data_IF_284585726478
#
_entry.id   IF_284585726478
#
_cell.length_a   1.000
_cell.length_b   1.000
_cell.length_c   1.000
_cell.angle_alpha   90.00
_cell.angle_beta   90.00
_cell.angle_gamma   90.00
#
_symmetry.space_group_name_H-M   'P 1'
#
loop_
_entity.id
_entity.type
_entity.pdbx_description
1 polymer ?
#
# COMPACT_ATOMS: atom_id res chain seq x y z
N UNK A 1 -37.64 1.24 29.28
CA UNK A 1 -37.11 1.95 28.64
C UNK A 1 -35.73 1.88 29.43
N UNK A 2 -34.46 1.18 28.91
CA UNK A 2 -33.28 1.30 29.80
C UNK A 2 -32.22 2.52 28.96
N UNK A 3 -32.34 3.23 29.92
CA UNK A 3 -31.16 4.66 29.60
C UNK A 3 -29.82 3.83 29.35
N UNK A 4 -29.61 4.66 28.04
CA UNK A 4 -27.98 4.19 27.41
C UNK A 4 -26.94 4.49 28.11
N UNK A 5 -26.95 3.18 28.41
CA UNK A 5 -25.29 3.35 29.36
C UNK A 5 -24.68 4.32 28.59
N UNK A 6 -23.94 5.24 29.69
CA UNK A 6 -22.63 5.87 29.26
C UNK A 6 -21.87 5.63 28.65
N UNK A 7 -21.32 5.64 27.12
CA UNK A 7 -19.92 5.54 26.34
C UNK A 7 -18.75 5.30 27.16
N UNK A 8 -17.93 4.17 27.14
CA UNK A 8 -16.53 4.62 27.45
C UNK A 8 -16.11 5.95 27.58
N UNK A 9 -15.81 6.29 29.22
CA UNK A 9 -15.39 7.62 29.21
C UNK A 9 -13.55 7.80 28.64
N UNK A 10 -13.76 9.08 27.45
CA UNK A 10 -12.46 9.33 26.79
C UNK A 10 -11.89 9.96 28.07
N UNK A 11 -10.65 8.69 28.86
CA UNK A 11 -9.43 9.05 29.15
C UNK A 11 -7.88 8.68 28.53
N UNK A 12 -7.61 10.23 28.66
CA UNK A 12 -6.39 10.61 28.38
C UNK A 12 -5.24 8.89 27.75
N UNK A 13 -5.36 8.32 29.16
CA UNK A 13 -4.68 6.79 28.79
C UNK A 13 -4.85 5.91 28.14
N UNK A 14 -6.61 5.87 27.90
CA UNK A 14 -6.84 5.17 26.02
C UNK A 14 -6.50 5.27 25.17
N UNK A 15 -7.00 6.74 24.97
CA UNK A 15 -6.17 7.32 23.98
C UNK A 15 -4.40 7.35 23.67
N UNK A 16 -3.42 7.12 25.17
CA UNK A 16 -2.21 6.94 25.01
C UNK A 16 -1.73 5.27 24.28
N UNK A 17 -2.55 4.47 24.82
CA UNK A 17 -2.77 2.80 24.56
C UNK A 17 -2.83 3.13 22.93
N UNK A 18 -4.01 3.10 23.24
CA UNK A 18 -4.55 3.34 21.48
C UNK A 18 -3.24 3.65 20.53
N UNK A 19 -3.08 4.64 20.91
CA UNK A 19 -1.46 5.33 19.96
C UNK A 19 -0.65 4.49 19.96
N UNK A 20 -0.16 3.83 21.53
CA UNK A 20 0.90 2.95 21.20
C UNK A 20 0.62 2.08 20.72
N UNK A 21 -0.35 1.05 20.62
CA UNK A 21 -0.76 -0.07 19.90
C UNK A 21 -0.65 -0.05 18.26
N UNK A 22 -0.82 1.62 17.72
CA UNK A 22 -0.88 2.00 16.04
C UNK A 22 0.22 1.84 15.83
N UNK A 23 1.51 2.20 16.60
CA UNK A 23 2.61 2.66 16.95
C UNK A 23 3.44 1.58 16.27
N UNK A 24 3.28 0.29 17.00
CA UNK A 24 3.73 -0.96 16.97
C UNK A 24 4.53 -1.27 18.59
N UNK A 25 4.31 -0.26 19.27
CA UNK A 25 4.67 -0.51 20.86
C UNK A 25 4.48 -1.94 21.25
N UNK A 26 5.70 -2.69 21.78
CA UNK A 26 5.34 -4.12 22.25
C UNK A 26 5.89 -4.40 24.03
N UNK A 27 6.05 -2.92 24.46
CA UNK A 27 6.23 -3.36 25.71
C UNK A 27 5.64 -3.43 26.74
N UNK A 28 5.70 -3.34 28.33
CA UNK A 28 5.06 -3.63 29.38
C UNK A 28 4.03 -2.65 29.74
N UNK A 29 4.05 -1.18 28.93
CA UNK A 29 3.38 0.00 29.68
C UNK A 29 1.78 -0.49 28.11
N UNK A 30 2.10 -1.52 27.40
CA UNK A 30 0.83 -1.82 26.45
C UNK A 30 -0.67 -2.17 27.72
N UNK A 31 -0.30 -2.49 28.86
CA UNK A 31 -1.45 -2.61 30.06
C UNK A 31 -1.72 -1.45 30.75
N UNK A 32 -3.06 -1.62 31.00
CA UNK A 32 -3.42 -0.20 31.24
C UNK A 32 -3.17 0.30 32.59
N UNK A 33 -3.34 -1.27 33.58
CA UNK A 33 -2.60 -1.06 34.87
C UNK A 33 -1.35 -0.56 35.21
N UNK A 34 -0.54 -1.36 34.23
CA UNK A 34 1.17 -0.94 34.30
C UNK A 34 1.61 0.76 33.68
N UNK A 35 0.38 0.81 32.89
CA UNK A 35 0.98 2.18 32.44
C UNK A 35 0.28 3.58 33.67
N UNK A 36 -0.91 3.21 34.25
CA UNK A 36 -1.20 3.88 35.44
C UNK A 36 -0.03 4.44 35.88
N UNK A 37 0.57 3.07 36.65
CA UNK A 37 1.39 2.91 37.69
C UNK A 37 2.55 3.53 37.76
N UNK A 38 3.01 3.52 36.06
CA UNK A 38 4.40 4.16 35.82
C UNK A 38 4.46 5.39 35.55
N UNK A 39 2.91 6.18 34.90
CA UNK A 39 2.79 7.73 34.77
C UNK A 39 2.31 7.94 36.51
N UNK A 40 1.85 7.54 37.33
CA UNK A 40 2.49 7.96 38.66
C UNK A 40 3.41 8.33 39.50
N UNK A 41 4.02 6.95 38.94
CA UNK A 41 5.80 7.26 39.41
C UNK A 41 6.41 8.40 38.83
N UNK A 42 5.96 9.12 37.08
CA UNK A 42 6.80 9.78 36.58
C UNK A 42 8.10 9.28 36.27
N UNK A 43 9.01 10.30 36.40
CA UNK A 43 10.94 9.91 35.98
C UNK A 43 11.13 9.04 37.07
N UNK A 44 10.50 8.65 38.04
CA UNK A 44 11.18 7.47 39.11
C UNK A 44 10.69 6.16 38.91
N UNK A 45 9.94 6.24 37.81
CA UNK A 45 9.40 4.86 37.05
C UNK A 45 10.78 4.40 35.98
N UNK A 46 11.46 3.42 35.52
CA UNK A 46 12.19 2.99 35.07
C UNK A 46 11.22 2.56 33.77
N UNK A 47 10.10 1.92 33.48
CA UNK A 47 9.43 1.55 32.51
C UNK A 47 9.13 3.01 31.59
N UNK A 48 8.73 4.25 32.67
CA UNK A 48 7.85 5.28 32.18
C UNK A 48 9.47 6.21 31.29
N UNK A 49 10.85 5.83 31.65
CA UNK A 49 11.20 6.88 31.06
C UNK A 49 11.96 5.76 29.84
N UNK A 50 12.02 4.31 29.96
CA UNK A 50 12.29 3.64 29.16
C UNK A 50 10.89 3.50 27.71
N UNK A 51 10.22 4.09 27.92
CA UNK A 51 9.06 4.32 26.97
C UNK A 51 9.24 5.81 26.34
N UNK A 52 9.69 6.74 27.58
CA UNK A 52 10.40 7.93 26.67
C UNK A 52 11.34 8.13 25.59
N UNK A 53 12.22 7.30 26.35
CA UNK A 53 13.74 6.74 25.20
C UNK A 53 13.20 6.26 23.94
N UNK A 54 12.49 5.00 23.97
CA UNK A 54 12.00 4.52 22.75
C UNK A 54 10.98 5.55 22.14
N UNK A 55 10.23 6.08 22.47
CA UNK A 55 9.69 7.16 21.57
C UNK A 55 10.28 8.33 21.04
N UNK A 56 11.62 8.66 21.43
CA UNK A 56 12.54 9.75 21.06
C UNK A 56 13.20 8.79 20.23
N UNK A 57 13.71 7.79 20.36
CA UNK A 57 14.73 6.73 19.43
C UNK A 57 14.01 7.06 18.15
N UNK A 58 12.04 6.34 18.10
CA UNK A 58 11.58 6.74 16.98
C UNK A 58 11.86 8.10 15.88
N UNK A 59 11.34 9.19 17.04
CA UNK A 59 11.06 10.54 16.38
C UNK A 59 12.44 10.94 15.87
N UNK A 60 13.97 10.55 16.15
CA UNK A 60 15.09 11.37 16.03
C UNK A 60 15.69 10.74 14.83
N UNK A 61 15.41 9.18 14.22
CA UNK A 61 15.49 9.49 12.34
C UNK A 61 14.59 9.62 11.81
N UNK A 62 13.31 10.66 12.22
CA UNK A 62 12.79 11.29 11.53
C UNK A 62 12.61 12.67 11.28
N UNK A 63 13.52 13.26 11.75
CA UNK A 63 13.72 14.73 12.40
C UNK A 63 14.94 15.11 12.55
N UNK A 64 15.51 16.09 12.02
CA UNK A 64 16.92 16.75 11.88
C UNK A 64 17.58 17.28 13.48
N UNK A 65 17.18 16.45 14.24
CA UNK A 65 17.43 17.05 16.04
C UNK A 65 18.24 17.11 16.26
N UNK A 66 18.75 17.64 17.37
CA UNK A 66 20.07 17.62 17.54
C UNK A 66 20.35 17.16 19.31
N UNK A 67 18.99 17.28 19.48
CA UNK A 67 19.16 16.69 20.83
C UNK A 67 18.74 15.33 20.94
N UNK A 68 18.54 14.17 21.97
CA UNK A 68 18.42 12.94 21.98
C UNK A 68 17.25 12.92 23.34
N UNK A 69 16.70 11.86 23.86
CA UNK A 69 16.24 11.24 25.21
C UNK A 69 17.35 10.18 25.13
N UNK A 70 18.38 9.71 25.89
CA UNK A 70 19.62 8.85 25.49
C UNK A 70 20.14 8.87 27.00
N UNK A 71 19.74 9.24 28.26
CA UNK A 71 20.16 8.88 29.27
C UNK A 71 18.94 7.36 29.86
N UNK A 72 20.57 6.13 30.32
CA UNK A 72 20.31 5.07 31.36
C UNK A 72 21.15 5.14 31.75
N UNK A 73 21.83 5.93 32.92
CA UNK A 73 22.86 5.73 33.67
C UNK A 73 22.87 6.50 35.10
N UNK A 74 22.39 5.36 35.59
CA UNK A 74 22.01 4.96 37.11
C UNK A 74 20.68 5.95 37.87
N UNK A 75 20.44 5.12 38.94
CA UNK A 75 19.62 5.95 39.36
C UNK A 75 19.89 7.22 40.13
N UNK A 76 20.38 8.26 40.08
CA UNK A 76 20.84 9.25 40.96
C UNK A 76 21.05 10.54 39.89
N UNK A 77 20.55 10.71 38.55
CA UNK A 77 20.57 11.89 38.02
C UNK A 77 19.47 12.27 37.16
N UNK A 78 18.20 12.05 37.72
CA UNK A 78 16.88 12.52 37.54
C UNK A 78 16.78 13.79 36.45
N UNK A 79 17.27 14.94 37.31
CA UNK A 79 18.00 16.14 36.94
C UNK A 79 18.03 16.33 35.40
N UNK A 80 19.32 15.60 35.59
CA UNK A 80 20.13 15.54 33.49
C UNK A 80 19.11 14.80 32.50
N UNK A 81 18.37 13.59 33.72
CA UNK A 81 16.96 12.94 32.19
C UNK A 81 16.37 13.90 31.90
N UNK A 82 15.30 14.63 32.74
CA UNK A 82 14.72 15.38 32.49
C UNK A 82 15.04 16.87 32.31
N UNK A 83 16.47 17.24 31.68
CA UNK A 83 16.96 18.43 30.57
C UNK A 83 16.90 17.99 29.61
N UNK A 84 17.44 16.76 29.24
CA UNK A 84 17.50 15.92 27.93
C UNK A 84 15.56 16.27 27.19
N UNK A 85 15.34 15.85 28.09
CA UNK A 85 13.50 15.41 27.37
C UNK A 85 13.03 17.27 27.31
N UNK A 86 13.48 18.05 28.25
CA UNK A 86 13.22 19.63 28.09
C UNK A 86 14.01 20.42 26.78
N UNK A 87 14.88 19.41 26.50
CA UNK A 87 15.78 20.16 25.38
C UNK A 87 14.90 19.73 24.07
N UNK A 88 14.89 18.20 24.28
CA UNK A 88 14.10 17.54 23.29
C UNK A 88 12.51 17.95 22.59
N UNK A 89 12.09 18.26 23.81
CA UNK A 89 10.48 18.99 23.33
C UNK A 89 10.65 20.54 22.86
N UNK A 90 11.60 21.18 23.29
CA UNK A 90 11.90 22.35 22.79
C UNK A 90 12.22 22.51 21.22
N UNK A 91 13.24 21.44 21.03
CA UNK A 91 13.56 21.54 19.44
C UNK A 91 11.75 21.03 18.66
N UNK A 92 11.28 20.56 19.68
CA UNK A 92 9.83 19.54 18.53
C UNK A 92 8.42 20.92 18.68
N UNK A 93 9.18 22.52 19.18
CA UNK A 93 8.24 23.02 19.28
C UNK A 93 6.92 22.54 20.04
N UNK A 94 6.94 21.84 21.62
CA UNK A 94 6.29 21.56 22.16
C UNK A 94 5.46 22.48 22.80
N UNK A 95 3.64 22.40 22.94
CA UNK A 95 3.17 23.80 22.81
C UNK A 95 2.90 23.76 24.76
N UNK A 96 3.15 22.39 25.23
CA UNK A 96 2.56 22.65 26.57
C UNK A 96 4.04 23.38 27.77
N UNK A 97 3.64 24.76 27.84
CA UNK A 97 4.48 25.44 28.63
C UNK A 97 4.98 24.54 29.74
N UNK A 98 4.31 23.84 30.66
CA UNK A 98 4.53 23.15 31.96
C UNK A 98 5.62 22.14 31.94
N UNK A 99 5.32 21.54 30.40
CA UNK A 99 6.70 20.33 30.32
C UNK A 99 8.28 21.03 29.77
N UNK A 100 7.91 22.14 29.59
CA UNK A 100 8.98 23.02 29.09
C UNK A 100 10.08 23.90 29.94
N UNK A 101 9.28 24.64 30.64
CA UNK A 101 8.92 26.32 31.16
C UNK A 101 8.88 25.80 33.03
N UNK A 102 9.58 26.49 33.88
CA UNK A 102 9.41 26.80 35.23
C UNK A 102 10.42 26.09 35.73
N UNK A 103 10.53 25.55 37.17
CA UNK A 103 11.42 24.83 37.66
C UNK A 103 11.57 23.25 37.34
N UNK A 104 12.42 23.06 36.79
CA UNK A 104 13.25 21.39 36.53
C UNK A 104 12.61 20.41 37.88
N UNK A 105 12.91 20.96 39.00
CA UNK A 105 12.12 19.76 40.35
C UNK A 105 10.79 19.68 40.14
N UNK A 106 10.01 20.11 39.47
CA UNK A 106 8.63 20.61 39.71
C UNK A 106 7.89 19.66 38.12
N UNK A 107 8.68 19.76 37.32
CA UNK A 107 7.74 19.46 35.71
C UNK A 107 8.21 17.39 35.71
N UNK A 108 7.16 16.99 35.40
CA UNK A 108 6.64 15.48 34.88
C UNK A 108 6.43 14.66 36.92
N UNK A 109 6.25 15.30 38.12
CA UNK A 109 5.82 14.69 38.92
C UNK A 109 3.68 14.58 39.24
N UNK A 110 3.23 15.52 38.23
CA UNK A 110 1.72 15.10 38.07
C UNK A 110 1.56 13.94 36.78
N UNK A 111 0.52 12.92 37.17
CA UNK A 111 0.08 12.17 36.38
C UNK A 111 -0.19 12.87 35.20
N UNK A 112 -0.74 14.01 34.92
CA UNK A 112 -1.65 14.62 33.68
C UNK A 112 -0.09 15.01 33.32
N UNK A 113 0.59 15.82 33.63
CA UNK A 113 2.09 16.01 32.94
C UNK A 113 2.63 14.81 32.49
N UNK A 114 2.85 13.71 32.97
CA UNK A 114 3.29 12.43 32.57
C UNK A 114 2.72 11.90 31.08
N UNK A 115 0.83 12.24 30.97
CA UNK A 115 0.59 11.78 30.69
C UNK A 115 0.35 12.34 28.78
N UNK A 116 0.49 14.06 29.37
CA UNK A 116 0.58 15.04 28.23
C UNK A 116 2.00 14.50 27.20
N UNK A 117 2.98 14.23 28.27
CA UNK A 117 4.60 14.02 27.16
C UNK A 117 4.35 13.45 26.46
N UNK A 118 3.38 11.37 27.11
CA UNK A 118 3.67 10.48 26.24
C UNK A 118 2.75 10.56 25.04
N UNK A 119 1.45 11.23 25.08
CA UNK A 119 0.65 12.03 24.13
C UNK A 119 1.43 12.73 22.98
N UNK A 120 2.04 13.30 23.29
CA UNK A 120 2.62 14.70 22.46
C UNK A 120 3.56 13.74 21.54
N UNK A 121 4.69 13.14 22.16
CA UNK A 121 5.55 12.36 22.05
C UNK A 121 5.04 11.26 20.61
N UNK A 122 4.16 10.47 21.03
CA UNK A 122 3.37 9.24 20.56
C UNK A 122 2.88 10.05 19.01
N UNK A 123 1.87 11.24 19.39
CA UNK A 123 1.15 11.96 18.14
C UNK A 123 2.07 12.58 17.08
N UNK A 124 3.52 12.92 17.87
CA UNK A 124 4.55 13.62 16.79
C UNK A 124 5.34 12.57 15.95
N UNK A 125 5.26 11.30 16.95
CA UNK A 125 5.40 10.13 15.99
C UNK A 125 4.68 9.83 14.67
N UNK A 126 3.47 9.65 15.54
CA UNK A 126 2.59 9.58 14.13
C UNK A 126 2.31 10.53 13.07
N UNK A 127 2.24 11.43 13.08
CA UNK A 127 2.63 13.17 12.52
C UNK A 127 3.43 12.81 11.39
N UNK A 128 4.75 12.66 11.74
CA UNK A 128 6.48 12.37 11.16
C UNK A 128 6.28 11.26 10.45
N UNK A 129 5.77 10.12 10.85
CA UNK A 129 5.17 8.93 9.81
C UNK A 129 4.67 9.04 9.22
N UNK A 130 3.41 9.72 9.04
CA UNK A 130 2.44 10.31 7.89
C UNK A 130 3.33 10.89 7.00
N UNK A 131 3.83 12.19 7.62
CA UNK A 131 4.42 12.86 6.71
C UNK A 131 5.80 12.20 5.73
N UNK A 132 6.52 11.55 6.50
CA UNK A 132 7.39 10.56 5.95
C UNK A 132 6.74 9.36 4.46
N UNK A 133 5.93 8.98 4.82
CA UNK A 133 4.57 8.12 3.92
C UNK A 133 4.35 8.96 2.76
N UNK A 134 3.90 10.30 3.02
CA UNK A 134 3.16 11.65 2.79
C UNK A 134 4.56 11.98 1.23
N UNK A 135 5.76 11.97 2.07
CA UNK A 135 6.74 12.59 0.99
C UNK A 135 6.98 11.22 0.32
N UNK A 136 6.95 9.94 0.54
CA UNK A 136 7.07 8.60 -0.22
C UNK A 136 6.06 8.39 -1.03
N UNK A 137 4.52 9.09 -0.89
CA UNK A 137 3.41 9.02 -1.90
C UNK A 137 3.11 10.26 -2.44
N UNK A 138 3.23 11.60 -2.11
CA UNK A 138 2.73 12.51 -2.37
C UNK A 138 3.65 13.76 -3.14
N UNK A 139 4.06 12.99 -4.22
CA UNK A 139 4.72 13.03 -5.38
C UNK A 139 4.01 13.81 -6.90
N UNK A 140 3.19 14.76 -6.53
CA UNK A 140 2.46 15.81 -7.36
C UNK A 140 3.60 16.80 -8.30
N UNK A 141 4.35 17.40 -7.29
CA UNK A 141 5.64 18.12 -7.89
C UNK A 141 6.97 16.80 -8.44
N UNK A 142 6.76 15.80 -8.37
CA UNK A 142 7.69 14.88 -8.38
C UNK A 142 7.62 14.16 -9.75
N UNK A 143 6.36 14.22 -10.27
CA UNK A 143 6.08 13.67 -11.79
C UNK A 143 6.66 14.30 -12.71
N UNK A 144 7.60 15.79 -13.07
CA UNK A 144 8.34 16.05 -13.59
C UNK A 144 9.66 15.71 -13.37
N UNK A 145 10.19 15.11 -11.85
CA UNK A 145 11.46 14.16 -11.53
C UNK A 145 11.40 12.55 -11.57
N UNK A 146 10.53 12.46 -11.93
CA UNK A 146 9.94 10.66 -12.38
C UNK A 146 10.11 10.63 -14.03
N UNK A 147 9.34 11.70 -14.49
CA UNK A 147 9.45 11.75 -16.10
C UNK A 147 10.83 11.92 -16.23
N UNK A 148 11.36 13.32 -15.66
CA UNK A 148 13.20 13.54 -16.13
C UNK A 148 13.84 11.84 -16.09
N UNK A 149 13.74 11.22 -14.51
CA UNK A 149 14.16 10.05 -13.87
C UNK A 149 14.18 9.24 -15.20
N UNK A 150 13.11 9.02 -16.02
CA UNK A 150 12.38 8.08 -17.23
C UNK A 150 13.27 8.07 -18.23
N UNK A 151 13.51 9.79 -18.56
CA UNK A 151 14.30 10.18 -19.92
C UNK A 151 15.44 9.99 -19.84
N UNK A 152 16.09 10.12 -18.48
CA UNK A 152 17.36 9.84 -17.85
C UNK A 152 17.78 8.41 -18.23
N UNK A 153 16.93 7.67 -17.64
CA UNK A 153 17.25 6.69 -17.86
C UNK A 153 17.38 5.95 -19.50
N UNK A 154 16.33 6.38 -19.90
CA UNK A 154 16.69 6.13 -21.69
C UNK A 154 17.46 6.40 -21.74
N UNK A 155 18.15 7.65 -22.24
CA UNK A 155 19.34 7.93 -22.51
C UNK A 155 20.31 7.21 -21.73
N UNK A 156 20.67 7.03 -20.89
CA UNK A 156 21.51 5.94 -20.09
C UNK A 156 21.66 4.51 -21.06
N UNK A 157 20.78 3.98 -20.98
CA UNK A 157 20.64 2.92 -21.49
C UNK A 157 20.78 2.93 -23.37
N UNK A 158 20.88 3.58 -23.66
CA UNK A 158 20.90 4.41 -25.21
C UNK A 158 22.38 4.38 -25.28
N UNK A 159 23.17 5.12 -24.19
CA UNK A 159 24.55 5.44 -24.20
C UNK A 159 24.37 6.88 -24.52
N UNK A 160 23.46 7.81 -24.57
CA UNK A 160 23.44 9.23 -24.81
C UNK A 160 24.38 9.87 -23.71
N UNK A 161 25.20 11.15 -24.62
CA UNK A 161 25.85 11.75 -23.79
C UNK A 161 24.88 12.86 -22.73
N UNK A 162 25.35 12.77 -21.60
CA UNK A 162 24.34 13.48 -20.08
C UNK A 162 24.25 15.06 -20.89
N UNK A 163 23.18 15.14 -21.63
CA UNK A 163 22.69 16.24 -22.02
C UNK A 163 22.91 18.01 -20.64
N UNK A 164 23.66 18.20 -20.86
CA UNK A 164 23.76 19.63 -19.97
C UNK A 164 23.20 20.50 -20.15
N UNK A 165 21.71 20.16 -20.95
CA UNK A 165 20.97 21.58 -21.54
C UNK A 165 19.38 20.54 -21.23
N UNK A 166 18.44 21.84 -20.28
CA UNK A 166 16.96 21.40 -19.79
C UNK A 166 16.27 21.28 -20.85
N UNK A 167 16.38 21.32 -21.87
CA UNK A 167 15.57 21.01 -23.09
C UNK A 167 14.98 19.87 -24.11
N UNK A 168 13.77 19.27 -23.29
CA UNK A 168 13.02 17.85 -23.22
C UNK A 168 13.16 17.89 -25.10
N UNK A 169 12.72 18.84 -25.74
CA UNK A 169 12.05 18.51 -27.35
C UNK A 169 13.93 17.99 -27.84
N UNK A 170 14.88 18.45 -27.55
CA UNK A 170 16.00 17.85 -27.78
C UNK A 170 16.78 16.44 -27.92
N UNK A 171 16.58 16.85 -26.28
CA UNK A 171 16.83 15.50 -25.56
C UNK A 171 16.15 13.76 -26.51
N UNK A 172 14.51 14.61 -26.84
CA UNK A 172 13.59 13.52 -27.51
C UNK A 172 14.14 13.28 -28.72
N UNK A 173 14.64 14.55 -29.63
CA UNK A 173 15.58 14.56 -30.87
C UNK A 173 16.08 13.53 -30.70
N UNK A 174 17.42 13.56 -29.93
CA UNK A 174 18.58 12.40 -30.11
C UNK A 174 17.94 11.13 -29.93
N UNK A 175 17.16 10.89 -29.00
CA UNK A 175 16.70 9.64 -28.49
C UNK A 175 16.20 8.80 -29.81
N UNK A 176 15.35 9.64 -30.67
CA UNK A 176 14.59 9.02 -31.78
C UNK A 176 16.08 8.60 -32.72
N UNK A 177 16.81 9.66 -33.08
CA UNK A 177 17.62 9.47 -33.84
C UNK A 177 18.62 8.25 -33.49
N UNK A 178 18.84 7.90 -33.07
CA UNK A 178 19.57 7.00 -32.05
C UNK A 178 18.56 5.80 -32.36
N UNK A 179 17.61 5.62 -31.77
CA UNK A 179 16.42 4.47 -31.95
C UNK A 179 16.50 4.43 -33.34
N UNK A 180 16.40 5.35 -34.30
CA UNK A 180 16.42 4.95 -35.60
C UNK A 180 17.90 4.33 -36.39
N UNK A 181 18.81 4.64 -35.67
CA UNK A 181 20.59 4.07 -36.21
C UNK A 181 19.71 2.68 -35.62
N UNK A 182 19.73 2.23 -34.29
CA UNK A 182 19.92 1.10 -33.74
C UNK A 182 18.55 0.16 -34.63
N UNK A 183 17.91 0.49 -34.54
CA UNK A 183 17.04 -0.24 -35.69
C UNK A 183 17.44 -0.42 -36.73
N UNK A 184 17.84 0.28 -37.84
CA UNK A 184 18.40 0.18 -39.30
C UNK A 184 19.69 -1.55 -38.90
N UNK A 185 20.44 -1.88 -37.81
CA UNK A 185 20.87 -2.66 -37.66
C UNK A 185 20.20 -4.48 -37.01
N UNK A 186 19.26 -3.60 -36.95
CA UNK A 186 18.81 -5.18 -36.47
C UNK A 186 18.12 -5.71 -37.17
N UNK A 187 17.10 -7.08 -37.58
CA UNK A 187 17.00 -7.56 -38.40
C UNK A 187 15.46 -6.98 -38.54
N UNK A 188 14.75 -6.99 -39.45
CA UNK A 188 13.40 -6.37 -39.79
C UNK A 188 12.47 -6.82 -39.58
N UNK A 189 12.97 -7.95 -39.20
CA UNK A 189 11.41 -9.23 -37.89
C UNK A 189 11.39 -8.98 -36.85
N UNK A 190 12.33 -8.39 -36.13
CA UNK A 190 12.59 -8.60 -34.82
C UNK A 190 11.81 -7.38 -33.70
N UNK A 191 11.19 -6.37 -34.36
CA UNK A 191 10.21 -5.52 -33.62
C UNK A 191 8.73 -5.93 -35.22
N UNK A 192 7.70 -6.24 -34.56
CA UNK A 192 6.46 -6.01 -35.06
C UNK A 192 5.82 -4.89 -35.48
N UNK A 193 5.28 -5.21 -36.84
CA UNK A 193 4.91 -3.58 -37.26
C UNK A 193 3.60 -2.78 -36.17
N UNK A 194 3.78 -1.59 -35.93
CA UNK A 194 2.76 -0.68 -35.22
C UNK A 194 1.25 -1.69 -35.95
N UNK A 195 0.33 -1.23 -34.98
CA UNK A 195 -1.22 -1.67 -35.14
C UNK A 195 -1.50 -0.64 -35.16
N UNK A 196 -1.45 0.76 -34.88
CA UNK A 196 -1.98 1.86 -35.48
C UNK A 196 -0.40 2.61 -36.68
N UNK A 197 -1.20 2.18 -37.62
CA UNK A 197 -0.58 2.93 -38.78
C UNK A 197 -0.64 4.15 -39.14
N UNK A 198 -2.11 4.74 -39.00
CA UNK A 198 -2.61 6.27 -39.63
C UNK A 198 -2.20 7.00 -38.49
N UNK A 199 -0.87 8.31 -39.11
CA UNK A 199 -1.10 9.59 -38.09
C UNK A 199 -2.40 10.32 -38.06
N UNK A 200 -2.40 10.42 -36.49
CA UNK A 200 -3.42 11.33 -36.28
C UNK A 200 -3.60 12.75 -35.98
N UNK A 201 -4.33 13.15 -36.26
CA UNK A 201 -4.71 14.72 -36.18
C UNK A 201 -5.16 15.41 -35.11
N UNK A 202 -5.02 16.26 -34.23
CA UNK A 202 -5.09 17.13 -33.15
C UNK A 202 -6.30 16.46 -32.36
N UNK A 203 -7.30 16.73 -33.59
CA UNK A 203 -8.73 16.32 -33.08
C UNK A 203 -9.03 14.49 -33.31
N UNK A 204 -8.51 14.11 -33.67
CA UNK A 204 -8.22 12.54 -33.90
C UNK A 204 -7.96 12.01 -32.59
N UNK A 205 -6.47 12.47 -31.80
CA UNK A 205 -5.63 12.25 -30.93
C UNK A 205 -6.74 12.61 -29.35
N UNK A 206 -7.30 14.09 -29.68
CA UNK A 206 -8.25 14.23 -28.35
C UNK A 206 -9.61 13.36 -28.77
N UNK A 207 -9.94 12.94 -29.79
CA UNK A 207 -11.02 11.67 -29.60
C UNK A 207 -10.42 10.03 -28.95
N UNK A 208 -9.82 9.71 -29.38
CA UNK A 208 -9.06 8.49 -29.06
C UNK A 208 -8.82 8.96 -27.63
N UNK A 209 -8.04 9.82 -26.94
CA UNK A 209 -8.50 9.66 -25.11
C UNK A 209 -9.68 10.04 -24.96
N UNK A 210 -10.78 10.19 -25.51
CA UNK A 210 -12.08 9.76 -24.66
C UNK A 210 -12.64 8.63 -24.86
N UNK A 211 -12.46 8.20 -26.16
CA UNK A 211 -12.44 6.92 -26.34
C UNK A 211 -11.86 5.88 -24.79
N UNK A 212 -10.30 6.56 -24.96
CA UNK A 212 -9.75 5.12 -23.73
C UNK A 212 -10.53 5.84 -22.61
N UNK A 213 -10.57 7.01 -22.58
CA UNK A 213 -11.31 7.05 -20.65
C UNK A 213 -12.29 6.50 -20.58
N UNK A 214 -13.28 6.02 -21.49
CA UNK A 214 -14.47 5.58 -21.19
C UNK A 214 -14.18 4.18 -21.49
N UNK A 215 -13.55 3.43 -22.13
CA UNK A 215 -12.72 2.33 -22.06
C UNK A 215 -12.52 1.62 -20.41
N UNK A 216 -11.67 2.90 -20.29
CA UNK A 216 -10.72 2.79 -19.09
C UNK A 216 -12.15 2.60 -17.64
N UNK A 217 -13.10 3.38 -17.80
CA UNK A 217 -13.96 3.57 -16.96
C UNK A 217 -14.98 2.54 -16.78
N UNK A 218 -15.24 1.87 -17.87
CA UNK A 218 -15.82 0.73 -18.33
C UNK A 218 -15.06 -0.72 -17.62
N UNK A 219 -13.43 -1.03 -17.82
CA UNK A 219 -13.35 -1.87 -17.64
C UNK A 219 -12.92 -2.04 -16.10
N UNK A 220 -12.64 -0.35 -15.49
CA UNK A 220 -12.86 -0.20 -14.06
C UNK A 220 -13.63 -0.90 -12.80
N UNK A 221 -14.90 -0.78 -14.03
CA UNK A 221 -16.34 -1.56 -13.28
C UNK A 221 -16.13 -2.91 -13.78
N UNK A 222 -15.78 -3.79 -14.48
CA UNK A 222 -15.18 -4.69 -14.68
C UNK A 222 -14.72 -5.44 -13.92
N UNK A 223 -13.20 -4.88 -13.44
CA UNK A 223 -12.42 -5.30 -12.33
C UNK A 223 -12.93 -5.70 -11.16
N UNK A 224 -13.74 -4.32 -10.74
CA UNK A 224 -14.64 -3.86 -9.15
C UNK A 224 -15.43 -5.32 -9.11
N UNK A 225 -16.46 -5.78 -10.43
CA UNK A 225 -16.83 -7.03 -10.16
C UNK A 225 -16.63 -8.39 -9.96
N UNK A 226 -15.09 -8.34 -11.06
CA UNK A 226 -14.67 -9.53 -10.40
C UNK A 226 -13.94 -9.40 -9.21
N UNK A 227 -13.46 -8.35 -8.85
CA UNK A 227 -12.87 -8.86 -7.72
C UNK A 227 -14.02 -8.88 -6.65
N UNK A 228 -15.20 -8.43 -6.98
CA UNK A 228 -16.45 -8.74 -5.58
C UNK A 228 -16.72 -10.29 -6.05
N UNK A 229 -16.84 -10.82 -7.18
CA UNK A 229 -16.71 -12.29 -7.38
C UNK A 229 -16.25 -12.88 -6.97
N UNK A 230 -14.61 -12.74 -7.00
CA UNK A 230 -13.79 -13.43 -6.10
C UNK A 230 -13.82 -13.29 -4.20
N UNK A 231 -14.29 -12.42 -4.21
CA UNK A 231 -14.40 -12.31 -2.75
C UNK A 231 -15.69 -12.73 -1.96
N UNK A 232 -16.65 -12.87 -2.84
CA UNK A 232 -18.09 -13.87 -2.17
C UNK A 232 -17.88 -15.62 -3.07
N UNK A 233 -16.82 -15.43 -3.81
CA UNK A 233 -16.71 -17.24 -4.04
C UNK A 233 -15.56 -17.83 -2.73
N UNK A 234 -14.29 -16.90 -2.21
CA UNK A 234 -13.78 -17.03 -0.86
C UNK A 234 -14.63 -17.33 0.24
N UNK A 235 -15.36 -16.28 0.09
CA UNK A 235 -16.83 -16.08 1.24
C UNK A 235 -17.34 -17.36 1.47
N UNK A 236 -18.13 -17.95 0.14
CA UNK A 236 -18.63 -19.09 0.39
C UNK A 236 -18.28 -20.49 0.59
N UNK A 237 -16.57 -20.52 0.89
CA UNK A 237 -16.24 -21.73 1.16
C UNK A 237 -16.20 -21.40 2.98
N UNK A 238 -16.77 -20.70 3.53
CA UNK A 238 -17.10 -20.17 4.19
C UNK A 238 -18.31 -21.11 5.17
N UNK A 239 -19.31 -21.33 4.31
CA UNK A 239 -20.13 -21.35 4.76
C UNK A 239 -20.41 -22.83 5.31
N UNK A 240 -19.78 -24.30 4.53
CA UNK A 240 -19.45 -25.54 6.01
C UNK A 240 -18.86 -25.34 6.66
N UNK A 241 -19.65 -25.98 7.73
CA UNK A 241 -18.96 -26.40 9.11
C UNK A 241 -17.59 -26.56 9.05
N UNK A 242 -16.82 -27.69 8.03
CA UNK A 242 -15.51 -27.96 7.89
C UNK A 242 -14.88 -26.67 8.41
N UNK A 243 -15.13 -25.85 7.19
CA UNK A 243 -14.51 -24.74 6.62
C UNK A 243 -14.60 -23.59 6.90
N UNK A 244 -15.41 -23.53 8.08
CA UNK A 244 -15.71 -22.60 9.01
C UNK A 244 -14.35 -22.21 10.21
N UNK A 245 -14.21 -23.65 10.42
CA UNK A 245 -12.27 -23.60 11.35
C UNK A 245 -11.54 -23.34 10.45
N UNK A 246 -11.23 -23.06 9.04
CA UNK A 246 -10.27 -22.79 8.30
C UNK A 246 -10.41 -21.86 7.72
N UNK A 247 -11.25 -20.57 8.19
CA UNK A 247 -11.37 -19.42 7.57
C UNK A 247 -10.44 -18.08 7.77
N UNK A 248 -9.48 -18.58 9.29
CA UNK A 248 -8.00 -17.79 9.22
C UNK A 248 -7.19 -18.15 8.54
N UNK A 249 -6.89 -19.63 8.10
CA UNK A 249 -6.00 -19.71 7.08
C UNK A 249 -6.52 -19.13 6.09
N UNK A 250 -7.46 -19.27 5.37
CA UNK A 250 -7.95 -18.96 4.10
C UNK A 250 -7.95 -17.22 4.36
N UNK A 251 -7.95 -16.78 5.34
CA UNK A 251 -7.88 -14.71 5.40
C UNK A 251 -6.61 -14.52 4.82
N UNK A 252 -5.61 -15.78 5.96
CA UNK A 252 -4.01 -15.42 5.83
C UNK A 252 -3.68 -15.24 4.28
N UNK A 253 -4.01 -15.90 3.23
CA UNK A 253 -3.37 -16.39 2.01
C UNK A 253 -4.26 -15.73 1.32
N UNK A 254 -5.14 -15.79 1.44
CA UNK A 254 -6.65 -14.93 0.57
C UNK A 254 -6.09 -13.08 0.57
N UNK A 255 -6.27 -12.37 1.39
CA UNK A 255 -6.13 -11.17 1.76
C UNK A 255 -4.89 -10.61 1.12
N UNK A 256 -4.04 -10.99 1.19
CA UNK A 256 -2.12 -10.12 0.48
C UNK A 256 -2.56 -10.77 -1.02
N UNK A 257 -2.64 -11.24 -1.62
CA UNK A 257 -3.14 -11.70 -3.15
C UNK A 257 -4.65 -10.68 -3.55
N UNK A 258 -5.35 -10.31 -2.34
CA UNK A 258 -6.43 -9.81 -2.71
C UNK A 258 -6.29 -8.18 -2.89
N UNK A 259 -5.38 -7.66 -2.17
CA UNK A 259 -4.98 -5.84 -1.65
C UNK A 259 -4.15 -5.94 -2.52
N UNK A 260 -2.88 -7.03 -3.48
CA UNK A 260 -2.33 -6.74 -4.19
C UNK A 260 -2.89 -6.40 -6.05
N UNK A 261 -4.69 -6.99 -6.22
CA UNK A 261 -5.54 -6.55 -7.09
C UNK A 261 -6.16 -5.21 -6.79
N UNK A 262 -5.80 -4.36 -8.31
CA UNK A 262 -6.40 -3.28 -8.33
C UNK A 262 -7.61 -3.29 -9.45
N UNK A 263 -8.66 -2.59 -8.88
CA UNK A 263 -9.78 -2.03 -10.00
C UNK A 263 -9.33 -1.19 -10.90
N UNK A 264 -8.16 -0.32 -10.75
CA UNK A 264 -7.56 0.68 -11.85
C UNK A 264 -6.94 -0.30 -13.04
N UNK A 265 -7.61 0.35 -14.49
CA UNK A 265 -6.55 0.00 -15.39
C UNK A 265 -4.81 0.55 -15.53
N UNK A 266 -4.40 -0.11 -15.69
CA UNK A 266 -2.69 0.09 -16.05
C UNK A 266 -2.71 0.40 -18.02
N UNK A 267 -3.80 0.44 -18.83
CA UNK A 267 -3.70 0.48 -20.15
C UNK A 267 -3.90 2.15 -20.27
N UNK A 268 -2.96 3.00 -21.21
CA UNK A 268 -2.92 4.21 -21.67
C UNK A 268 -2.95 4.39 -22.95
N UNK A 269 -2.74 5.41 -23.14
CA UNK A 269 -2.55 5.89 -24.70
C UNK A 269 -1.30 5.47 -25.06
N UNK A 270 -0.42 5.75 -24.63
CA UNK A 270 1.14 5.38 -25.08
C UNK A 270 0.87 3.54 -25.04
N UNK A 271 0.20 3.18 -24.65
CA UNK A 271 0.29 1.54 -24.28
C UNK A 271 -0.59 1.22 -26.18
N UNK A 272 -1.20 1.82 -26.24
CA UNK A 272 -1.97 2.21 -27.74
C UNK A 272 -0.95 2.30 -29.12
N UNK A 273 -0.55 3.39 -28.61
CA UNK A 273 0.98 3.63 -29.62
C UNK A 273 1.95 2.75 -29.69
N UNK A 274 2.40 2.34 -28.60
CA UNK A 274 3.65 1.19 -28.62
C UNK A 274 2.81 0.14 -29.10
N UNK A 275 1.63 -0.29 -29.07
CA UNK A 275 1.24 -1.70 -29.62
C UNK A 275 1.76 -2.27 -30.74
N UNK A 276 1.46 -3.53 -30.99
CA UNK A 276 2.17 -4.14 -32.42
C UNK A 276 1.31 -5.28 -32.95
N UNK A 277 1.04 -5.32 -34.00
CA UNK A 277 0.17 -6.36 -35.01
C UNK A 277 -0.31 -7.35 -34.36
N UNK A 278 0.98 -8.27 -33.24
CA UNK A 278 0.68 -9.37 -32.59
C UNK A 278 -0.34 -9.44 -31.39
N UNK A 279 -0.77 -7.69 -31.24
CA UNK A 279 -1.89 -8.00 -30.27
C UNK A 279 -2.78 -7.91 -30.33
N UNK A 280 -3.06 -7.76 -31.91
CA UNK A 280 -4.46 -7.79 -32.42
C UNK A 280 -4.69 -9.55 -32.45
N UNK A 281 -3.68 -10.44 -32.40
CA UNK A 281 -4.01 -12.04 -32.24
C UNK A 281 -4.71 -12.34 -31.01
N UNK A 282 -6.42 -12.34 -31.27
CA UNK A 282 -6.75 -13.03 -30.39
C UNK A 282 -6.92 -14.69 -29.81
N UNK A 283 -5.60 -14.72 -28.72
CA UNK A 283 -5.43 -15.96 -28.39
C UNK A 283 -6.90 -16.94 -27.79
N UNK A 284 -7.20 -17.93 -28.17
CA UNK A 284 -8.72 -18.45 -27.19
C UNK A 284 -7.51 -19.06 -25.78
N UNK A 285 -8.68 -18.54 -24.63
CA UNK A 285 -7.99 -18.63 -23.42
C UNK A 285 -8.67 -20.21 -22.89
N UNK A 286 -9.20 -20.73 -23.94
CA UNK A 286 -9.62 -22.18 -23.90
C UNK A 286 -8.83 -23.47 -24.15
N UNK A 287 -7.69 -22.99 -24.97
CA UNK A 287 -6.57 -23.63 -25.92
C UNK A 287 -5.81 -24.71 -25.19
N UNK A 288 -5.33 -25.74 -25.89
CA UNK A 288 -4.49 -26.70 -24.36
C UNK A 288 -3.71 -25.84 -23.97
N UNK A 289 -2.78 -25.31 -24.57
CA UNK A 289 -1.32 -24.79 -24.43
C UNK A 289 -1.77 -23.79 -23.18
N UNK A 290 -2.63 -23.10 -23.01
CA UNK A 290 -3.35 -22.09 -21.83
C UNK A 290 -3.79 -23.47 -20.72
N UNK A 291 -4.92 -24.43 -20.76
CA UNK A 291 -5.10 -25.17 -19.72
C UNK A 291 -4.10 -25.99 -19.39
N UNK A 292 -3.04 -26.39 -19.34
CA UNK A 292 -1.74 -27.02 -18.93
C UNK A 292 -1.32 -26.27 -17.94
N UNK A 293 -1.17 -24.84 -17.49
CA UNK A 293 -0.89 -23.64 -16.99
C UNK A 293 -1.46 -24.01 -15.48
N UNK A 294 -3.14 -24.61 -15.69
CA UNK A 294 -4.03 -24.66 -14.97
C UNK A 294 -4.59 -25.88 -14.79
N UNK A 295 -4.10 -26.60 -14.60
CA UNK A 295 -3.66 -28.42 -14.49
C UNK A 295 -3.25 -28.31 -12.73
N UNK A 296 -4.79 -29.09 -12.37
CA UNK A 296 -4.28 -29.41 -10.79
C UNK A 296 -5.34 -29.99 -10.74
N UNK A 297 -5.09 -30.85 -9.39
CA UNK A 297 -5.48 -32.15 -8.80
C UNK A 297 -7.31 -32.41 -9.01
N UNK A 298 -7.85 -31.17 -9.29
CA UNK A 298 -9.42 -30.20 -9.13
C UNK A 298 -9.69 -30.28 -10.22
N UNK A 299 -8.95 -29.58 -11.33
CA UNK A 299 -9.66 -28.99 -12.66
C UNK A 299 -9.13 -31.07 -13.74
N UNK A 300 -8.58 -31.70 -13.07
CA UNK A 300 -8.12 -33.15 -13.56
C UNK A 300 -9.07 -33.85 -13.71
N UNK A 301 -10.32 -33.39 -12.90
CA UNK A 301 -11.53 -34.56 -12.77
C UNK A 301 -13.02 -34.02 -13.98
N UNK A 302 -12.75 -32.47 -14.12
CA UNK A 302 -13.53 -32.44 -15.27
C UNK A 302 -13.56 -32.47 -16.60
N UNK A 303 -11.76 -33.34 -16.81
CA UNK A 303 -11.78 -33.36 -18.05
C UNK A 303 -12.59 -34.65 -18.39
N UNK A 304 -12.33 -35.38 -17.23
CA UNK A 304 -13.21 -37.13 -17.74
C UNK A 304 -14.98 -36.75 -18.27
N UNK A 305 -15.30 -36.07 -17.85
CA UNK A 305 -16.76 -35.52 -17.40
C UNK A 305 -17.34 -35.07 -19.19
N UNK A 306 -16.02 -34.59 -19.99
CA UNK A 306 -16.59 -34.36 -21.78
C UNK A 306 -16.66 -35.16 -22.12
N UNK A 307 -16.07 -36.49 -22.06
CA UNK A 307 -15.92 -37.61 -22.80
C UNK A 307 -16.84 -38.95 -22.72
N UNK A 308 -17.57 -39.13 -21.37
CA UNK A 308 -17.84 -40.65 -21.44
C UNK A 308 -19.14 -40.85 -20.74
N UNK A 309 -20.36 -40.86 -21.22
CA UNK A 309 -21.42 -41.65 -20.85
C UNK A 309 -22.42 -41.00 -20.41
N UNK A 310 -23.91 -40.25 -21.05
CA UNK A 310 -24.98 -40.53 -20.74
C UNK A 310 -25.09 -41.74 -19.76
N UNK A 311 -26.16 -40.93 -18.76
CA UNK A 311 -26.48 -41.96 -17.52
C UNK A 311 -25.53 -42.06 -16.55
N UNK A 312 -25.50 -41.43 -15.42
CA UNK A 312 -26.33 -41.43 -14.33
C UNK A 312 -26.56 -39.94 -14.17
N UNK A 313 -27.80 -39.40 -14.34
CA UNK A 313 -28.03 -37.84 -13.90
C UNK A 313 -29.02 -38.39 -12.40
N UNK A 314 -28.90 -37.99 -11.08
CA UNK A 314 -29.39 -37.27 -10.59
C UNK A 314 -29.33 -36.83 -8.70
N UNK A 315 -29.04 -35.88 -8.02
CA UNK A 315 -29.06 -35.26 -7.22
C UNK A 315 -27.38 -34.45 -6.99
N UNK A 316 -25.77 -34.89 -7.61
CA UNK A 316 -24.85 -34.63 -7.11
C UNK A 316 -24.35 -33.57 -7.89
N UNK A 317 -24.33 -33.73 -9.06
CA UNK A 317 -23.70 -32.73 -9.57
C UNK A 317 -24.50 -31.56 -10.39
N UNK A 318 -25.97 -30.64 -10.06
CA UNK A 318 -26.38 -30.09 -10.21
C UNK A 318 -25.87 -28.90 -8.70
N UNK A 319 -25.34 -29.30 -8.08
CA UNK A 319 -24.96 -28.48 -6.44
C UNK A 319 -23.20 -27.67 -6.90
N UNK A 320 -22.29 -28.57 -7.54
CA UNK A 320 -21.13 -27.98 -7.86
C UNK A 320 -21.05 -27.48 -9.01
N UNK A 321 -21.94 -27.80 -10.40
CA UNK A 321 -22.03 -27.07 -11.43
C UNK A 321 -22.77 -25.88 -10.84
N UNK A 322 -23.90 -25.67 -10.67
CA UNK A 322 -24.73 -24.50 -10.07
C UNK A 322 -23.30 -23.27 -9.43
N UNK A 323 -22.54 -23.74 -8.98
CA UNK A 323 -21.57 -22.32 -8.20
C UNK A 323 -20.27 -22.51 -9.50
N UNK A 324 -19.72 -23.51 -9.67
CA UNK A 324 -18.74 -23.34 -11.37
C UNK A 324 -19.47 -23.58 -12.87
N UNK A 325 -20.67 -23.02 -13.23
CA UNK A 325 -21.34 -22.82 -14.33
C UNK A 325 -22.26 -21.97 -13.95
N UNK A 326 -22.29 -20.65 -12.84
CA UNK A 326 -22.81 -19.64 -13.41
C UNK A 326 -21.85 -18.74 -14.09
N UNK A 327 -21.35 -19.56 -15.24
CA UNK A 327 -20.39 -18.95 -16.23
C UNK A 327 -21.21 -19.02 -17.36
N UNK A 328 -22.59 -18.24 -17.80
CA UNK A 328 -22.72 -18.49 -19.34
C UNK A 328 -22.99 -16.29 -19.20
N UNK A 329 -22.40 -15.45 -19.48
CA UNK A 329 -21.95 -14.53 -20.20
C UNK A 329 -21.21 -13.82 -20.58
N UNK A 330 -20.14 -15.08 -21.23
CA UNK A 330 -18.44 -14.39 -21.80
C UNK A 330 -18.88 -15.11 -23.31
N UNK A 331 -20.10 -14.45 -23.89
CA UNK A 331 -20.53 -14.43 -25.42
C UNK A 331 -21.32 -13.41 -25.34
N UNK A 332 -20.51 -12.09 -25.62
CA UNK A 332 -20.49 -10.98 -26.34
C UNK A 332 -19.77 -10.20 -26.19
N UNK A 333 -19.15 -9.34 -27.31
CA UNK A 333 -18.15 -8.53 -26.81
C UNK A 333 -16.44 -8.28 -26.28
N UNK A 334 -15.27 -9.71 -27.34
CA UNK A 334 -14.48 -9.16 -27.61
C UNK A 334 -14.19 -9.22 -29.22
#
# INVERSE_FOLDING_TARGET
MRRPEPGPELSMEGDVLDTLEALGYDGPLLEEQALIKAVESGLSSPEFSELCIWLGSQIKPLCDLEESISSTAGSEDIESFQLEISGFLKELSCPYSTLISGDIKDRLKKKDDCLKLLLFLSTELQALRILQKKKLKGSQLDKNNEIYQEVQAICDTLCLPKSTTSDIPVVLSHVESKMKDILSKVQNNHIGKPLLKADLSPEQAEQLERINDALCCEYECRRRMLMKRLDVTVQSFGWSDRAKVKTDDIARIYQPKRYALSPKTTITLAHLLAAREDLSKIIRTSSGSTREKTTCAINKVCDLLSVESRLEREVFVPWLCSQIFFFPLFKACF
#
